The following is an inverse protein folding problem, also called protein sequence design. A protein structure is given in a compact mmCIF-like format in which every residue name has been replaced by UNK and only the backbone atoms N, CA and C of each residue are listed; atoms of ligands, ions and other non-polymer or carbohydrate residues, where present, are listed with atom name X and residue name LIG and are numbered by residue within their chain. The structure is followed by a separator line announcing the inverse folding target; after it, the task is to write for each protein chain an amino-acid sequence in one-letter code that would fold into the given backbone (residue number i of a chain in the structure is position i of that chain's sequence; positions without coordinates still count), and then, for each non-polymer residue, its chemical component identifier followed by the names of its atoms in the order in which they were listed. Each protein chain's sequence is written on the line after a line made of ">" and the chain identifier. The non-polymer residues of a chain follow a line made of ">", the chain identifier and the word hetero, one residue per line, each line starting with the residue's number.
data_IF_313611631798
#
_entry.id   IF_313611631798
#
_cell.length_a   1.000
_cell.length_b   1.000
_cell.length_c   1.000
_cell.angle_alpha   90.00
_cell.angle_beta   90.00
_cell.angle_gamma   90.00
#
_symmetry.space_group_name_H-M   'P 1'
#
loop_
_entity.id
_entity.type
_entity.pdbx_description
1 polymer ?
#
# COMPACT_ATOMS: atom_id res chain seq x y z
N UNK A 1 6.16 50.65 -25.77
CA UNK A 1 4.66 49.31 -25.80
C UNK A 1 5.08 48.28 -25.35
N UNK A 2 5.96 47.33 -24.72
CA UNK A 2 6.60 46.27 -24.81
C UNK A 2 6.90 45.68 -23.36
N UNK A 3 6.62 46.49 -22.45
CA UNK A 3 7.15 46.20 -20.42
C UNK A 3 5.89 44.80 -20.23
N UNK A 4 5.03 45.23 -20.65
CA UNK A 4 3.78 44.73 -20.04
C UNK A 4 3.69 43.90 -20.83
N UNK A 5 3.82 43.44 -21.90
CA UNK A 5 3.67 42.01 -23.28
C UNK A 5 4.58 41.30 -22.67
N UNK A 6 5.94 41.76 -22.32
CA UNK A 6 6.89 40.56 -21.40
C UNK A 6 6.40 40.62 -20.34
N UNK A 7 5.42 40.98 -19.41
CA UNK A 7 5.45 40.61 -17.86
C UNK A 7 4.44 39.56 -18.55
N UNK A 8 3.38 39.61 -18.99
CA UNK A 8 1.92 38.85 -19.74
C UNK A 8 2.99 38.05 -20.06
N UNK A 9 3.30 37.81 -21.28
CA UNK A 9 4.43 36.41 -21.40
C UNK A 9 4.89 35.49 -20.45
N UNK A 10 5.43 36.33 -19.54
CA UNK A 10 6.51 35.88 -18.44
C UNK A 10 5.75 34.66 -17.37
N UNK A 11 3.94 35.46 -17.32
CA UNK A 11 2.82 34.70 -16.40
C UNK A 11 2.16 33.61 -17.01
N UNK A 12 1.95 33.87 -18.19
CA UNK A 12 1.44 32.58 -18.87
C UNK A 12 2.75 31.35 -19.10
N UNK A 13 4.10 31.83 -19.07
CA UNK A 13 5.11 31.09 -19.54
C UNK A 13 4.80 30.12 -18.23
N UNK A 14 4.89 30.43 -16.86
CA UNK A 14 5.41 30.50 -15.61
C UNK A 14 4.07 29.23 -14.83
N UNK A 15 2.67 30.01 -15.44
CA UNK A 15 1.37 29.41 -15.12
C UNK A 15 1.79 27.82 -16.16
N UNK A 16 1.98 28.17 -17.33
CA UNK A 16 1.67 26.79 -18.10
C UNK A 16 3.17 25.98 -17.46
N UNK A 17 4.22 26.14 -17.17
CA UNK A 17 5.18 25.41 -16.26
C UNK A 17 4.82 24.95 -15.17
N UNK A 18 4.14 25.13 -14.72
CA UNK A 18 3.15 24.79 -13.42
C UNK A 18 2.46 23.87 -13.42
N UNK A 19 1.49 24.11 -14.44
CA UNK A 19 0.23 23.11 -14.45
C UNK A 19 1.30 21.64 -15.46
N UNK A 20 1.84 21.72 -16.22
CA UNK A 20 3.06 20.66 -16.67
C UNK A 20 3.39 19.57 -15.69
N UNK A 21 3.85 20.14 -14.71
CA UNK A 21 4.31 19.85 -13.54
C UNK A 21 3.25 19.15 -12.56
N UNK A 22 2.12 19.72 -12.34
CA UNK A 22 1.33 19.03 -11.94
C UNK A 22 0.24 17.79 -12.71
N UNK A 23 0.39 17.67 -13.65
CA UNK A 23 0.53 16.43 -14.60
C UNK A 23 0.89 15.02 -14.45
N UNK A 24 2.33 15.35 -14.10
CA UNK A 24 3.70 14.49 -13.96
C UNK A 24 3.22 13.40 -12.27
N UNK A 25 2.08 13.08 -12.18
CA UNK A 25 1.85 12.44 -10.92
C UNK A 25 1.80 10.57 -11.89
N UNK A 26 2.99 10.72 -11.97
CA UNK A 26 3.12 9.22 -12.20
C UNK A 26 2.72 8.59 -11.27
N UNK A 27 1.24 7.49 -11.32
CA UNK A 27 0.75 6.68 -11.02
C UNK A 27 1.60 5.81 -10.54
N UNK A 28 2.35 5.70 -9.11
CA UNK A 28 2.60 4.72 -8.96
C UNK A 28 2.60 3.05 -9.44
N UNK A 29 2.69 2.01 -10.33
CA UNK A 29 1.99 0.87 -10.66
C UNK A 29 2.38 0.33 -9.47
N UNK A 30 1.71 -0.37 -8.62
CA UNK A 30 1.84 -0.61 -7.48
C UNK A 30 2.34 -2.22 -8.38
N UNK A 31 3.33 -2.84 -7.31
CA UNK A 31 3.91 -4.00 -7.63
C UNK A 31 3.13 -5.71 -7.36
N UNK A 32 2.65 -6.01 -8.39
CA UNK A 32 2.10 -7.12 -7.75
C UNK A 32 3.15 -8.05 -6.60
N UNK A 33 2.52 -8.66 -5.58
CA UNK A 33 3.34 -9.60 -4.65
C UNK A 33 2.54 -10.96 -4.25
N UNK A 34 3.04 -11.47 -4.43
CA UNK A 34 1.72 -13.00 -4.01
C UNK A 34 0.46 -12.77 -4.36
N UNK A 35 0.44 -12.46 -5.44
CA UNK A 35 -1.15 -12.10 -6.13
C UNK A 35 -2.45 -11.20 -5.65
N UNK A 36 -1.22 -10.25 -4.76
CA UNK A 36 -2.13 -9.24 -4.27
C UNK A 36 -1.15 -7.82 -4.78
N UNK A 37 -1.71 -6.85 -4.44
CA UNK A 37 -1.05 -5.29 -4.90
C UNK A 37 -0.45 -4.91 -3.55
N UNK A 38 0.79 -4.17 -3.75
CA UNK A 38 1.22 -3.95 -2.56
C UNK A 38 0.41 -3.01 -1.52
N UNK A 39 0.05 -1.52 -2.72
CA UNK A 39 -1.37 -0.62 -2.29
C UNK A 39 -2.19 -1.63 -1.63
N UNK A 40 -3.13 -2.97 -1.37
CA UNK A 40 -3.65 -3.51 -1.23
C UNK A 40 -3.57 -3.74 0.38
N UNK A 41 -2.15 -4.08 0.44
CA UNK A 41 -1.49 -4.17 2.05
C UNK A 41 -2.01 -3.38 2.92
N UNK A 42 -2.19 -2.12 2.64
CA UNK A 42 -2.05 -0.85 3.70
C UNK A 42 -3.95 -1.31 3.99
N UNK A 43 -4.90 -2.16 3.45
CA UNK A 43 -5.99 -2.57 4.21
C UNK A 43 -6.18 -3.36 5.09
N UNK A 44 -5.01 -3.67 5.02
CA UNK A 44 -5.07 -4.75 6.66
C UNK A 44 -3.68 -4.16 7.65
N UNK A 45 -3.37 -3.08 7.05
CA UNK A 45 -2.23 -2.18 8.43
C UNK A 45 -2.80 -2.36 9.67
N UNK A 46 -4.15 -1.50 9.78
CA UNK A 46 -5.26 -1.41 11.17
C UNK A 46 -4.79 -2.94 11.78
N UNK A 47 -4.92 -3.43 11.47
CA UNK A 47 -5.27 -4.79 11.94
C UNK A 47 -4.13 -5.65 12.24
N UNK A 48 -3.18 -5.54 12.14
CA UNK A 48 -1.50 -5.82 11.58
C UNK A 48 -0.62 -5.34 12.30
N UNK A 49 -0.95 -4.13 12.57
CA UNK A 49 0.20 -3.08 13.69
C UNK A 49 -0.20 -2.45 14.78
N UNK A 50 0.01 -2.09 15.14
CA UNK A 50 -0.65 -0.79 16.70
C UNK A 50 -0.29 -1.84 18.00
N UNK A 51 -0.57 -1.83 19.32
CA UNK A 51 -1.22 -2.13 20.50
C UNK A 51 -1.67 -3.08 20.44
N UNK A 52 -2.84 -2.87 20.24
CA UNK A 52 -4.41 -3.29 20.12
C UNK A 52 -4.98 -3.25 18.89
N UNK A 53 -4.31 -3.79 17.79
CA UNK A 53 -5.19 -3.63 16.71
C UNK A 53 -7.09 -4.21 16.73
N UNK A 54 -7.63 -3.85 16.12
CA UNK A 54 -8.71 -3.78 15.68
C UNK A 54 -8.99 -5.23 15.06
N UNK A 55 -10.29 -5.97 15.06
CA UNK A 55 -10.26 -7.37 14.06
C UNK A 55 -10.53 -7.09 12.54
N UNK A 56 -9.59 -7.91 11.59
CA UNK A 56 -9.78 -7.18 10.31
C UNK A 56 -10.89 -7.14 9.88
N UNK A 57 -10.93 -5.57 9.07
CA UNK A 57 -12.13 -5.04 8.10
C UNK A 57 -12.40 -6.16 7.11
N UNK A 58 -13.37 -6.38 6.06
CA UNK A 58 -13.99 -7.06 4.85
C UNK A 58 -12.86 -6.84 3.73
N UNK A 59 -12.83 -5.81 3.75
CA UNK A 59 -11.62 -5.40 2.75
C UNK A 59 -10.06 -6.21 2.74
N UNK A 60 -10.01 -5.91 4.48
CA UNK A 60 -8.88 -6.53 4.49
C UNK A 60 -8.81 -8.50 4.17
N UNK A 61 -9.75 -8.80 4.55
CA UNK A 61 -9.76 -10.60 4.40
C UNK A 61 -10.13 -10.63 3.07
N UNK A 62 -10.96 -9.62 2.31
CA UNK A 62 -10.55 -10.02 0.47
C UNK A 62 -9.20 -10.01 0.48
N UNK A 63 -8.23 -8.97 0.56
CA UNK A 63 -6.73 -9.24 0.57
C UNK A 63 -6.14 -10.45 0.84
N UNK A 64 -6.38 -10.91 2.04
CA UNK A 64 -5.55 -11.83 2.70
C UNK A 64 -6.78 -13.24 1.73
N UNK A 65 -7.97 -13.26 1.84
CA UNK A 65 -8.29 -14.43 0.82
C UNK A 65 -7.35 -14.20 -0.59
N UNK A 66 -7.14 -13.63 -1.27
CA UNK A 66 -6.99 -13.19 -2.48
C UNK A 66 -5.31 -13.59 -2.56
N UNK A 67 -4.47 -13.53 -1.37
CA UNK A 67 -2.86 -13.18 -1.43
C UNK A 67 -2.71 -15.02 -1.46
N UNK A 68 -1.74 -15.53 -2.22
CA UNK A 68 -0.59 -16.48 -1.76
C UNK A 68 0.29 -16.19 -0.77
N UNK A 69 -0.59 -16.97 1.05
CA UNK A 69 0.00 -16.72 1.69
C UNK A 69 0.96 -17.51 2.06
N UNK A 70 1.50 -18.97 1.23
CA UNK A 70 2.83 -19.23 1.09
C UNK A 70 3.93 -18.75 0.45
N UNK A 71 3.69 -18.04 -0.32
CA UNK A 71 4.04 -16.78 -1.07
C UNK A 71 4.66 -15.86 -0.10
N UNK A 72 3.74 -15.34 0.70
CA UNK A 72 3.92 -14.15 1.45
C UNK A 72 5.07 -14.87 2.49
N UNK A 73 5.30 -16.10 2.85
CA UNK A 73 5.98 -16.22 4.42
C UNK A 73 7.66 -15.84 3.41
N UNK A 74 8.10 -16.45 2.11
CA UNK A 74 9.09 -15.30 1.82
C UNK A 74 9.19 -14.10 2.59
N UNK A 75 8.96 -13.03 3.16
CA UNK A 75 8.68 -11.82 3.72
C UNK A 75 8.27 -12.02 5.09
N UNK A 76 8.07 -12.84 5.79
CA UNK A 76 7.78 -13.51 7.34
C UNK A 76 9.15 -12.19 8.10
N UNK A 77 10.10 -12.96 7.87
CA UNK A 77 11.33 -12.24 8.51
C UNK A 77 11.50 -10.41 8.54
N UNK A 78 10.91 -9.82 7.55
CA UNK A 78 10.94 -8.23 7.30
C UNK A 78 9.39 -7.96 8.14
N UNK A 79 8.44 -8.87 8.29
CA UNK A 79 7.41 -8.38 8.89
C UNK A 79 7.69 -7.40 10.34
N UNK A 80 8.57 -7.88 10.99
CA UNK A 80 9.35 -6.61 12.19
C UNK A 80 9.44 -5.87 12.14
N UNK A 81 10.23 -5.13 11.05
CA UNK A 81 10.40 -4.16 10.83
C UNK A 81 9.48 -3.13 10.01
N UNK A 82 8.22 -3.55 9.84
CA UNK A 82 7.10 -3.06 9.39
C UNK A 82 6.37 -2.74 10.45
N UNK A 83 6.68 -3.32 12.11
CA UNK A 83 6.20 -3.12 12.92
C UNK A 83 4.89 -4.16 12.85
N UNK A 84 4.97 -4.82 12.25
CA UNK A 84 3.98 -6.44 12.18
C UNK A 84 4.51 -7.38 12.68
N UNK A 85 3.62 -8.41 13.60
CA UNK A 85 3.72 -9.45 14.66
C UNK A 85 2.94 -10.44 13.86
N UNK A 86 3.91 -11.54 13.70
CA UNK A 86 4.12 -12.65 12.95
C UNK A 86 2.38 -13.63 13.60
N UNK A 87 2.37 -13.69 14.87
CA UNK A 87 1.38 -13.71 15.42
C UNK A 87 0.31 -13.58 15.44
N UNK A 88 0.15 -12.05 14.94
CA UNK A 88 -0.82 -11.31 14.17
C UNK A 88 -1.84 -11.42 12.94
N UNK A 89 -0.48 -12.13 12.25
CA UNK A 89 -1.04 -12.04 11.01
C UNK A 89 -1.37 -13.58 10.98
N UNK A 90 -1.05 -14.83 11.61
CA UNK A 90 -1.69 -15.63 11.69
C UNK A 90 -3.07 -15.44 12.59
N UNK A 91 -3.68 -14.99 13.21
CA UNK A 91 -4.36 -14.47 13.61
C UNK A 91 -5.55 -13.99 12.86
N UNK A 92 -5.08 -12.74 11.99
CA UNK A 92 -5.89 -11.85 10.65
C UNK A 92 -6.38 -13.42 9.56
N UNK A 93 -5.50 -14.31 9.68
CA UNK A 93 -5.70 -14.69 8.50
C UNK A 93 -6.70 -16.08 8.83
N UNK A 94 -6.38 -16.37 10.13
CA UNK A 94 -7.67 -17.35 11.21
C UNK A 94 -9.08 -16.72 10.97
N UNK A 95 -8.87 -15.57 11.40
CA UNK A 95 -10.45 -14.94 11.68
C UNK A 95 -10.86 -14.57 9.93
N UNK A 96 -10.29 -14.40 9.14
CA UNK A 96 -10.49 -14.14 7.44
C UNK A 96 -11.40 -15.04 7.11
N UNK A 97 -10.88 -16.37 7.80
CA UNK A 97 -11.21 -17.55 7.44
C UNK A 97 -10.18 -17.89 6.24
N UNK A 98 -9.12 -17.89 6.04
CA UNK A 98 -8.31 -18.24 5.05
C UNK A 98 -7.34 -19.28 5.29
N UNK A 99 -6.86 -20.44 4.49
CA UNK A 99 -5.78 -21.63 5.42
C UNK A 99 -4.31 -20.83 6.14
N UNK A 100 -3.53 -21.11 6.88
CA UNK A 100 -2.78 -20.66 7.63
C UNK A 100 -1.62 -21.47 6.73
N UNK A 101 -0.61 -20.69 6.52
CA UNK A 101 0.41 -21.00 5.27
C UNK A 101 1.60 -21.88 6.79
N UNK A 102 2.08 -22.88 5.65
CA UNK A 102 3.29 -23.71 6.83
C UNK A 102 4.90 -22.84 7.79
N UNK A 103 4.70 -21.33 6.82
CA UNK A 103 5.32 -21.29 7.75
C UNK A 103 5.68 -20.59 9.26
N UNK A 104 3.79 -20.23 9.29
CA UNK A 104 2.74 -19.46 10.79
C UNK A 104 2.03 -21.00 11.79
N UNK A 105 2.40 -22.00 10.85
CA UNK A 105 2.21 -23.23 11.91
C UNK A 105 2.50 -23.34 13.17
N UNK A 106 3.75 -23.34 13.46
CA UNK A 106 4.78 -23.26 14.75
C UNK A 106 4.78 -22.39 15.45
#
# INVERSE_FOLDING_TARGET
>A
MGKNNTKILMQFTTLAMVLTIAMMVKEVKSIPICKVNTNDLEKCRPALAGRNPPPPGPDCCAVVKAADLECACRYKHNLSSYGINPARVKAAIHSCGARIPSCLRR
#
